data_IF_190505834543
#
_entry.id   IF_190505834543
#
_cell.length_a   1.000
_cell.length_b   1.000
_cell.length_c   1.000
_cell.angle_alpha   90.00
_cell.angle_beta   90.00
_cell.angle_gamma   90.00
#
_symmetry.space_group_name_H-M   'P 1'
#
loop_
_entity.id
_entity.type
_entity.pdbx_description
1 polymer ?
#
# COMPACT_ATOMS: atom_id res chain seq x y z
N UNK A 1 33.55 46.61 -14.95
CA UNK A 1 34.03 45.22 -14.30
C UNK A 1 33.44 44.76 -13.51
N UNK A 2 31.94 45.29 -12.49
CA UNK A 2 31.50 44.51 -12.17
C UNK A 2 30.49 42.56 -12.45
N UNK A 3 30.37 43.32 -13.78
CA UNK A 3 29.40 41.83 -14.55
C UNK A 3 30.52 41.11 -14.89
N UNK A 4 31.47 40.74 -14.81
CA UNK A 4 32.52 39.63 -14.59
C UNK A 4 32.95 39.05 -13.39
N UNK A 5 32.46 39.97 -12.51
CA UNK A 5 32.50 39.71 -10.52
C UNK A 5 31.03 38.75 -10.26
N UNK A 6 29.99 39.23 -11.01
CA UNK A 6 28.86 38.78 -10.76
C UNK A 6 29.19 37.79 -11.34
N UNK A 7 28.99 36.91 -12.07
CA UNK A 7 29.31 35.84 -13.17
C UNK A 7 30.09 34.87 -12.38
N UNK A 8 31.37 35.10 -11.97
CA UNK A 8 32.53 34.75 -11.22
C UNK A 8 32.03 33.71 -10.31
N UNK A 9 31.49 34.55 -9.02
CA UNK A 9 29.65 34.10 -8.23
C UNK A 9 28.99 33.50 -8.09
N UNK A 10 28.47 33.33 -9.47
CA UNK A 10 27.13 32.59 -9.80
C UNK A 10 27.91 30.81 -9.52
N UNK A 11 29.00 30.71 -10.67
CA UNK A 11 29.93 29.66 -11.24
C UNK A 11 30.16 29.55 -10.06
N UNK A 12 30.65 29.68 -8.69
CA UNK A 12 31.44 29.17 -7.68
C UNK A 12 30.21 28.75 -6.87
N UNK A 13 28.50 28.92 -6.82
CA UNK A 13 27.59 28.74 -6.12
C UNK A 13 27.11 27.53 -6.79
N UNK A 14 27.11 27.49 -8.47
CA UNK A 14 26.90 26.32 -8.74
C UNK A 14 27.96 24.43 -8.40
N UNK A 15 29.15 25.48 -8.54
CA UNK A 15 30.35 24.13 -8.10
C UNK A 15 29.90 23.52 -6.99
N UNK A 16 29.60 24.12 -6.16
CA UNK A 16 29.53 23.84 -4.75
C UNK A 16 28.02 22.93 -4.58
N UNK A 17 27.22 23.11 -4.82
CA UNK A 17 26.08 22.60 -5.40
C UNK A 17 26.26 21.41 -5.81
N UNK A 18 26.85 21.35 -6.80
CA UNK A 18 27.32 19.54 -7.49
C UNK A 18 27.91 19.42 -7.03
N UNK A 19 28.72 19.51 -6.07
CA UNK A 19 29.86 18.70 -5.20
C UNK A 19 28.95 18.47 -3.57
N UNK A 20 27.96 18.81 -3.30
CA UNK A 20 27.06 17.93 -2.20
C UNK A 20 26.20 17.08 -3.33
N UNK A 21 25.72 17.23 -4.00
CA UNK A 21 24.98 16.45 -4.62
C UNK A 21 26.15 15.07 -5.51
N UNK A 22 27.07 15.14 -5.64
CA UNK A 22 28.06 14.11 -5.44
C UNK A 22 28.45 13.41 -4.44
N UNK A 23 28.62 14.34 -3.61
CA UNK A 23 29.16 13.45 -1.74
C UNK A 23 27.91 12.66 -1.55
N UNK A 24 26.77 13.10 -1.88
CA UNK A 24 25.29 12.61 -1.57
C UNK A 24 25.09 10.60 -2.50
N UNK A 25 26.12 11.09 -3.82
CA UNK A 25 26.16 10.40 -4.69
C UNK A 25 26.84 8.98 -4.06
N UNK A 26 27.90 9.48 -3.83
CA UNK A 26 29.31 8.77 -3.07
C UNK A 26 28.95 7.68 -1.79
N UNK A 27 27.64 8.34 -0.75
CA UNK A 27 27.49 7.94 0.47
C UNK A 27 26.30 6.54 -0.26
N UNK A 28 25.35 7.17 -1.23
CA UNK A 28 24.74 6.07 -1.52
C UNK A 28 25.16 4.96 -2.30
N UNK A 29 26.38 5.24 -2.97
CA UNK A 29 27.62 3.92 -3.37
C UNK A 29 28.05 2.82 -2.43
N UNK A 30 28.58 3.97 -1.37
CA UNK A 30 29.28 2.76 0.01
C UNK A 30 27.97 2.07 0.45
N UNK A 31 26.60 2.45 0.67
CA UNK A 31 25.87 1.80 1.23
C UNK A 31 25.72 0.26 0.31
N UNK A 32 25.53 0.98 -0.86
CA UNK A 32 25.47 -0.32 -2.02
C UNK A 32 26.69 -1.09 -1.69
N UNK A 33 27.98 -0.97 -1.62
CA UNK A 33 28.93 -1.78 -0.90
C UNK A 33 28.95 -2.73 -0.14
N UNK A 34 28.12 -2.45 1.30
CA UNK A 34 27.70 -3.22 2.32
C UNK A 34 26.80 -4.45 1.43
N UNK A 35 26.38 -3.93 0.56
CA UNK A 35 25.13 -4.78 -0.34
C UNK A 35 25.66 -5.91 -1.12
N UNK A 36 26.73 -5.40 -1.71
CA UNK A 36 27.47 -6.13 -2.88
C UNK A 36 28.33 -7.28 -1.59
N UNK A 37 28.62 -6.91 -0.51
CA UNK A 37 28.89 -8.21 0.54
C UNK A 37 28.02 -9.32 1.12
N UNK A 38 27.07 -8.79 0.74
CA UNK A 38 25.98 -9.44 1.30
C UNK A 38 25.42 -10.50 -0.25
N UNK A 39 25.57 -9.75 -1.33
CA UNK A 39 25.17 -10.86 -2.81
C UNK A 39 26.40 -11.60 -2.94
N UNK A 40 27.21 -11.79 -2.79
CA UNK A 40 28.34 -12.50 -2.60
C UNK A 40 27.84 -13.94 -1.74
N UNK A 41 27.24 -13.58 -0.59
CA UNK A 41 26.99 -14.93 0.59
C UNK A 41 25.47 -16.06 -0.17
N UNK A 42 25.04 -14.58 -0.81
CA UNK A 42 23.87 -15.56 -1.22
C UNK A 42 23.75 -16.15 -2.84
N UNK A 43 24.77 -16.22 -3.40
CA UNK A 43 25.00 -16.62 -4.97
C UNK A 43 25.73 -17.80 -5.22
N UNK A 44 26.12 -18.09 -4.19
CA UNK A 44 27.28 -19.34 -4.39
C UNK A 44 25.99 -21.13 -3.90
N UNK A 45 24.63 -20.55 -4.32
CA UNK A 45 23.75 -21.54 -4.18
C UNK A 45 23.21 -22.14 -5.50
N UNK A 46 23.12 -22.95 -6.54
CA UNK A 46 22.34 -23.63 -7.40
C UNK A 46 21.98 -22.83 -8.86
N UNK A 47 22.58 -23.58 -9.43
CA UNK A 47 21.91 -23.61 -10.89
C UNK A 47 20.61 -24.17 -11.55
N UNK A 48 19.64 -23.90 -12.29
CA UNK A 48 19.34 -24.86 -13.34
C UNK A 48 18.42 -23.82 -14.22
N UNK A 49 18.45 -24.32 -15.54
CA UNK A 49 17.78 -23.61 -16.60
C UNK A 49 16.96 -24.33 -17.57
N UNK A 50 15.19 -23.18 -17.45
CA UNK A 50 14.09 -24.09 -18.65
C UNK A 50 13.98 -22.84 -19.35
N UNK A 51 13.91 -23.16 -20.58
CA UNK A 51 13.02 -21.87 -21.69
C UNK A 51 12.23 -21.44 -22.02
N UNK A 52 12.12 -20.67 -22.79
CA UNK A 52 11.49 -19.63 -23.23
C UNK A 52 10.83 -19.78 -24.71
N UNK A 53 9.32 -19.58 -25.08
CA UNK A 53 8.80 -18.48 -26.12
C UNK A 53 7.40 -17.99 -25.50
N UNK A 54 6.88 -16.88 -26.36
CA UNK A 54 5.76 -16.64 -26.57
C UNK A 54 6.06 -15.22 -27.86
N UNK A 55 4.82 -15.03 -28.37
CA UNK A 55 4.90 -14.05 -29.62
C UNK A 55 3.10 -13.02 -28.70
N UNK A 56 4.04 -11.66 -29.23
CA UNK A 56 3.12 -10.87 -28.90
C UNK A 56 1.70 -10.57 -29.43
N UNK A 57 1.11 -9.97 -28.98
CA UNK A 57 -0.34 -8.94 -29.96
C UNK A 57 -0.63 -7.93 -28.74
N UNK A 58 -1.45 -6.82 -28.78
CA UNK A 58 -1.71 -5.38 -28.81
C UNK A 58 -2.69 -4.75 -27.88
N UNK A 59 -3.02 -3.98 -27.98
CA UNK A 59 -3.71 -2.53 -26.72
C UNK A 59 -5.16 -2.78 -26.26
N UNK A 60 -5.74 -2.41 -25.70
CA UNK A 60 -6.85 -1.48 -25.46
C UNK A 60 -7.28 -1.19 -24.09
N UNK A 61 -7.85 0.23 -24.23
CA UNK A 61 -8.11 0.93 -22.88
C UNK A 61 -9.33 0.36 -21.79
N UNK A 62 -9.25 0.63 -20.47
CA UNK A 62 -9.87 0.18 -19.56
C UNK A 62 -10.67 1.30 -18.46
N UNK A 63 -11.98 1.41 -18.62
CA UNK A 63 -13.40 2.45 -17.36
C UNK A 63 -12.99 0.98 -16.17
N UNK A 64 -12.40 2.00 -14.99
CA UNK A 64 -13.27 1.05 -13.53
C UNK A 64 -14.10 0.55 -13.50
N UNK A 65 -13.75 -0.85 -14.06
CA UNK A 65 -15.04 -2.06 -13.07
C UNK A 65 -13.64 -3.25 -12.69
N UNK A 66 -13.83 -4.08 -11.60
CA UNK A 66 -12.98 -4.65 -10.92
C UNK A 66 -12.24 -5.31 -12.07
N UNK A 67 -11.12 -4.91 -11.82
CA UNK A 67 -9.77 -5.29 -12.55
C UNK A 67 -10.11 -6.88 -12.77
N UNK A 68 -10.01 -7.56 -14.33
CA UNK A 68 -10.50 -8.83 -14.47
C UNK A 68 -9.45 -9.80 -14.59
N UNK A 69 -8.68 -10.77 -13.75
CA UNK A 69 -7.85 -11.26 -13.32
C UNK A 69 -7.57 -12.48 -15.13
N UNK A 70 -7.65 -11.98 -16.01
CA UNK A 70 -6.88 -12.04 -17.57
C UNK A 70 -5.62 -12.90 -17.40
N UNK A 71 -5.64 -14.13 -17.92
CA UNK A 71 -3.91 -14.98 -17.85
C UNK A 71 -2.54 -13.86 -18.02
N UNK A 72 -2.61 -12.91 -17.21
CA UNK A 72 -0.97 -12.52 -17.53
C UNK A 72 -0.45 -13.66 -16.34
N UNK A 73 0.76 -14.08 -16.58
CA UNK A 73 1.68 -14.95 -16.17
C UNK A 73 2.66 -14.11 -14.95
N UNK A 74 1.81 -13.44 -13.82
CA UNK A 74 2.54 -12.79 -12.49
C UNK A 74 2.92 -13.91 -12.12
N UNK A 75 4.16 -14.10 -11.69
CA UNK A 75 4.65 -15.23 -11.51
C UNK A 75 4.45 -15.11 -9.80
N UNK A 76 3.59 -16.27 -9.45
CA UNK A 76 3.00 -16.30 -7.80
C UNK A 76 3.31 -16.19 -6.80
N UNK A 77 5.07 -16.02 -6.63
CA UNK A 77 6.32 -16.47 -5.91
C UNK A 77 7.18 -15.17 -6.24
N UNK A 78 6.72 -13.99 -6.38
CA UNK A 78 7.80 -13.06 -6.93
C UNK A 78 8.29 -12.10 -5.97
N UNK A 79 7.90 -12.90 -4.46
CA UNK A 79 8.64 -12.07 -3.13
C UNK A 79 8.89 -13.95 -2.55
N UNK A 80 9.91 -14.31 -2.02
CA UNK A 80 10.41 -15.47 -1.72
C UNK A 80 9.68 -15.10 -0.02
N UNK A 81 9.30 -16.53 0.58
CA UNK A 81 9.02 -16.34 2.07
C UNK A 81 10.16 -16.06 2.79
N UNK A 82 11.72 -17.20 2.50
CA UNK A 82 12.48 -17.05 3.41
C UNK A 82 12.69 -15.52 3.70
N UNK A 83 12.91 -14.46 2.80
CA UNK A 83 13.44 -13.04 2.99
C UNK A 83 12.33 -11.86 2.97
N UNK A 84 10.83 -12.31 3.26
CA UNK A 84 10.23 -11.45 3.91
C UNK A 84 9.94 -12.12 5.56
N UNK A 85 10.24 -13.69 5.70
CA UNK A 85 10.02 -13.75 6.97
C UNK A 85 11.66 -13.14 7.62
N UNK A 86 12.92 -12.86 7.07
CA UNK A 86 13.73 -12.10 7.29
C UNK A 86 13.91 -11.03 7.76
N UNK A 87 12.88 -9.95 6.67
CA UNK A 87 12.24 -8.84 6.80
C UNK A 87 11.46 -8.39 8.13
N UNK A 88 10.62 -9.35 7.86
CA UNK A 88 9.44 -9.12 9.11
C UNK A 88 10.31 -9.67 10.39
N UNK A 89 11.30 -10.51 10.75
CA UNK A 89 12.22 -11.18 12.24
C UNK A 89 12.41 -9.66 12.79
N UNK A 90 13.00 -9.12 11.22
CA UNK A 90 14.49 -7.90 11.71
C UNK A 90 13.35 -7.00 12.18
N UNK A 91 11.97 -6.59 11.38
CA UNK A 91 11.30 -5.32 12.17
C UNK A 91 10.62 -5.66 13.34
N UNK A 92 10.16 -6.98 13.57
CA UNK A 92 9.47 -7.38 14.80
C UNK A 92 10.31 -7.25 15.81
N UNK A 93 11.46 -7.95 15.52
CA UNK A 93 12.28 -7.79 17.02
C UNK A 93 12.54 -6.03 17.19
N UNK A 94 12.95 -5.08 16.15
CA UNK A 94 13.24 -3.68 16.54
C UNK A 94 11.83 -3.39 17.41
N UNK A 95 10.43 -3.67 17.09
CA UNK A 95 9.19 -3.15 17.60
C UNK A 95 9.56 -3.61 19.00
N UNK A 96 9.61 -5.05 19.00
CA UNK A 96 9.56 -5.35 20.41
C UNK A 96 10.86 -4.87 21.26
N UNK A 97 11.57 -5.24 20.92
CA UNK A 97 12.97 -4.35 21.86
C UNK A 97 13.12 -3.12 21.75
N UNK A 98 12.66 -1.79 21.39
CA UNK A 98 12.68 -0.62 20.96
C UNK A 98 11.24 -0.05 21.73
N UNK A 99 10.64 -0.80 22.47
CA UNK A 99 9.72 -0.18 23.15
C UNK A 99 9.78 0.61 24.45
N UNK A 100 9.96 1.95 24.49
CA UNK A 100 9.39 2.94 24.88
C UNK A 100 8.13 2.43 25.80
N UNK A 101 7.74 2.08 27.01
CA UNK A 101 7.13 1.42 27.19
C UNK A 101 5.16 1.72 27.12
N UNK A 102 5.03 2.34 26.05
CA UNK A 102 3.54 2.95 26.02
C UNK A 102 2.99 2.93 24.71
N UNK A 103 3.30 2.40 24.01
CA UNK A 103 2.60 2.39 22.35
C UNK A 103 2.30 0.46 22.51
N UNK A 104 0.75 0.12 22.23
CA UNK A 104 0.08 -1.10 21.82
C UNK A 104 0.59 -1.48 20.72
N UNK A 105 0.80 -2.78 20.63
CA UNK A 105 1.32 -3.11 19.31
C UNK A 105 0.61 -3.81 18.23
N UNK A 106 -1.09 -3.31 18.22
CA UNK A 106 -2.39 -3.22 17.68
C UNK A 106 -1.97 -2.40 16.59
N UNK A 107 -1.15 -0.87 16.99
CA UNK A 107 -0.91 -0.01 16.32
C UNK A 107 0.55 -0.55 15.22
N UNK A 108 1.16 -0.97 15.26
CA UNK A 108 2.45 -1.33 14.11
C UNK A 108 1.92 -2.21 13.07
N UNK A 109 1.05 -1.25 11.80
CA UNK A 109 1.16 -1.25 10.93
C UNK A 109 2.14 -1.66 9.88
N UNK A 110 1.96 -2.67 8.89
CA UNK A 110 3.40 -2.82 7.86
C UNK A 110 2.37 -2.03 6.52
N UNK A 111 3.42 -2.04 5.34
CA UNK A 111 2.97 -1.36 4.07
C UNK A 111 3.91 -2.28 3.34
N UNK A 112 3.25 -2.95 2.16
CA UNK A 112 4.41 -3.13 1.08
C UNK A 112 4.46 -1.76 0.10
N UNK A 113 5.79 -1.24 0.16
CA UNK A 113 5.96 -0.78 -1.11
C UNK A 113 6.39 -0.64 -2.41
N UNK A 114 6.14 0.24 -3.80
CA UNK A 114 6.37 -0.66 -4.98
C UNK A 114 6.98 0.92 -5.62
N UNK A 115 8.35 0.56 -5.61
CA UNK A 115 9.12 1.77 -6.49
C UNK A 115 9.37 1.50 -7.60
N UNK A 116 8.85 2.55 -8.03
CA UNK A 116 8.68 2.84 -9.99
C UNK A 116 9.95 3.11 -10.50
N UNK A 117 10.16 2.89 -11.78
CA UNK A 117 10.81 3.21 -12.95
C UNK A 117 11.00 4.68 -13.23
N UNK A 118 9.39 5.46 -13.20
CA UNK A 118 9.05 6.71 -13.20
C UNK A 118 8.54 7.03 -12.39
N UNK A 119 7.99 8.37 -12.44
CA UNK A 119 7.04 8.95 -11.65
C UNK A 119 5.13 8.73 -12.37
N UNK A 120 4.69 8.18 -11.46
CA UNK A 120 3.42 7.96 -11.30
C UNK A 120 2.91 9.33 -12.23
N UNK A 121 2.37 9.44 -13.13
CA UNK A 121 1.48 10.37 -13.93
C UNK A 121 0.11 10.25 -14.89
N UNK A 122 -0.34 9.34 -14.47
CA UNK A 122 -1.69 9.20 -15.53
C UNK A 122 -3.04 9.41 -14.70
N UNK A 123 -2.97 10.07 -13.57
CA UNK A 123 -4.16 10.83 -12.16
C UNK A 123 -3.59 10.61 -11.09
N UNK A 124 -4.63 10.77 -10.15
CA UNK A 124 -4.70 10.64 -8.90
C UNK A 124 -6.13 9.54 -8.43
N UNK A 125 -6.06 8.47 -8.22
CA UNK A 125 -6.48 7.52 -7.64
C UNK A 125 -6.93 7.30 -6.39
N UNK A 126 -7.43 8.07 -6.08
CA UNK A 126 -7.75 7.98 -4.48
C UNK A 126 -8.66 6.35 -4.42
N UNK A 127 -8.48 6.08 -2.77
CA UNK A 127 -9.23 4.50 -1.72
C UNK A 127 -9.02 3.76 -3.19
N UNK A 128 -7.91 3.63 -3.73
CA UNK A 128 -7.90 2.18 -4.70
C UNK A 128 -7.86 0.96 -4.07
N UNK A 129 -9.01 0.21 -3.87
CA UNK A 129 -9.18 -1.16 -3.60
C UNK A 129 -8.34 -2.31 -4.15
N UNK A 130 -7.81 -3.03 -3.09
CA UNK A 130 -6.50 -4.11 -3.37
C UNK A 130 -7.17 -5.37 -2.22
N UNK A 131 -7.83 -6.46 -2.71
CA UNK A 131 -8.00 -7.48 -2.49
C UNK A 131 -7.18 -8.08 -1.54
N UNK A 132 -7.35 -8.46 -0.42
CA UNK A 132 -6.48 -9.44 0.53
C UNK A 132 -6.88 -10.49 0.92
N UNK A 133 -6.14 -11.64 1.40
CA UNK A 133 -6.44 -12.65 1.73
C UNK A 133 -7.07 -12.46 3.04
N UNK A 134 -6.37 -12.00 3.82
CA UNK A 134 -6.99 -11.70 5.57
C UNK A 134 -6.99 -10.38 5.79
N UNK A 135 -8.22 -9.82 6.47
CA UNK A 135 -8.72 -8.74 6.80
C UNK A 135 -8.05 -8.60 7.99
N UNK A 136 -7.49 -7.77 8.43
CA UNK A 136 -6.87 -6.67 9.47
C UNK A 136 -7.63 -5.56 9.63
N UNK A 137 -9.09 -5.54 9.58
CA UNK A 137 -10.00 -4.21 10.20
C UNK A 137 -10.33 -5.22 11.20
N UNK A 138 -10.33 -4.64 12.78
CA UNK A 138 -11.56 -5.32 13.45
C UNK A 138 -12.81 -4.31 13.64
N UNK A 139 -12.66 -3.29 13.84
CA UNK A 139 -13.72 -2.61 14.11
C UNK A 139 -14.77 -1.52 12.90
N UNK A 140 -15.86 -1.63 12.90
CA UNK A 140 -16.00 -1.58 11.02
C UNK A 140 -17.40 -1.08 11.28
N UNK A 141 -17.18 0.75 10.94
CA UNK A 141 -18.47 0.94 10.71
C UNK A 141 -19.58 1.38 9.26
N UNK A 142 -20.70 1.62 8.84
CA UNK A 142 -21.50 1.27 8.19
C UNK A 142 -22.13 2.82 8.64
N UNK A 143 -22.18 3.54 7.11
CA UNK A 143 -23.12 4.85 6.95
C UNK A 143 -24.13 4.59 6.09
N UNK A 144 -25.10 4.55 6.14
CA UNK A 144 -26.18 4.54 5.44
C UNK A 144 -26.99 5.07 5.36
N UNK A 145 -27.86 5.43 4.14
CA UNK A 145 -28.92 6.76 3.92
C UNK A 145 -30.17 6.65 4.65
N UNK A 146 -30.72 5.26 4.52
CA UNK A 146 -31.99 5.13 5.81
C UNK A 146 -31.81 3.53 6.40
N UNK A 147 -33.17 3.52 6.94
CA UNK A 147 -33.79 2.19 7.32
C UNK A 147 -32.32 1.70 8.39
N UNK A 148 -31.96 2.24 8.98
CA UNK A 148 -30.52 1.99 10.12
C UNK A 148 -30.77 0.75 10.83
N UNK A 149 -32.02 0.03 10.92
CA UNK A 149 -32.53 -0.74 11.93
C UNK A 149 -32.59 -2.33 11.31
N UNK A 150 -33.18 -1.86 10.00
CA UNK A 150 -33.14 -3.02 8.76
C UNK A 150 -31.66 -3.61 8.68
N UNK A 151 -30.29 -2.68 8.09
CA UNK A 151 -29.01 -3.26 8.01
C UNK A 151 -28.38 -3.74 9.43
N UNK A 152 -28.79 -3.38 10.69
CA UNK A 152 -28.18 -4.16 11.61
C UNK A 152 -28.82 -5.60 11.95
N UNK A 153 -30.03 -5.71 11.78
CA UNK A 153 -30.86 -7.10 11.06
C UNK A 153 -29.86 -8.16 10.52
N UNK A 154 -29.70 -7.72 9.27
CA UNK A 154 -29.21 -7.90 8.53
C UNK A 154 -27.38 -8.46 8.85
N UNK A 155 -26.91 -7.67 9.69
CA UNK A 155 -25.32 -7.70 10.34
C UNK A 155 -25.60 -9.07 11.23
N UNK A 156 -26.61 -8.94 12.12
CA UNK A 156 -26.62 -9.54 13.18
C UNK A 156 -27.34 -11.30 12.63
N UNK A 157 -27.99 -11.06 11.84
CA UNK A 157 -28.47 -12.50 10.93
C UNK A 157 -27.13 -13.24 10.38
N UNK A 158 -26.81 -12.59 9.71
CA UNK A 158 -25.47 -12.78 8.78
C UNK A 158 -24.10 -12.66 9.71
N UNK A 159 -24.27 -12.72 11.13
CA UNK A 159 -22.97 -12.53 12.10
C UNK A 159 -21.74 -12.06 11.48
N UNK A 160 -21.71 -10.90 11.06
CA UNK A 160 -21.03 -10.06 10.30
C UNK A 160 -20.26 -9.21 11.39
N UNK A 161 -19.46 -10.09 12.17
CA UNK A 161 -18.37 -9.48 13.94
C UNK A 161 -17.74 -8.60 13.53
N UNK A 162 -17.04 -8.40 12.47
CA UNK A 162 -16.26 -7.07 12.13
C UNK A 162 -16.91 -5.82 12.50
N UNK A 163 -18.74 -5.77 11.99
CA UNK A 163 -19.51 -4.37 11.98
C UNK A 163 -19.59 -4.21 13.27
N UNK A 164 -19.30 -3.09 13.62
CA UNK A 164 -19.39 -3.05 15.18
C UNK A 164 -20.65 -1.83 15.38
N UNK A 165 -20.59 -1.17 13.76
CA UNK A 165 -21.81 -0.07 13.81
C UNK A 165 -22.37 0.47 12.67
N UNK A 166 -24.10 0.54 12.67
CA UNK A 166 -24.38 1.52 11.38
C UNK A 166 -24.84 2.28 11.95
N UNK A 167 -25.19 3.42 11.11
CA UNK A 167 -25.48 5.22 11.61
C UNK A 167 -26.28 5.48 10.49
N UNK A 168 -27.19 6.17 10.28
CA UNK A 168 -27.82 7.06 9.01
C UNK A 168 -27.06 7.69 9.20
N UNK A 169 -27.30 8.20 7.75
CA UNK A 169 -26.49 10.11 7.06
C UNK A 169 -27.15 11.23 8.50
N UNK A 170 -28.39 11.06 8.64
CA UNK A 170 -29.00 11.93 9.10
C UNK A 170 -28.35 12.19 10.74
N UNK A 171 -28.63 10.75 11.42
CA UNK A 171 -27.90 10.21 13.25
C UNK A 171 -26.22 11.01 12.93
N UNK A 172 -25.60 10.55 11.57
CA UNK A 172 -24.25 11.29 11.50
C UNK A 172 -24.13 13.14 11.68
N UNK A 173 -25.24 13.33 11.17
CA UNK A 173 -25.08 15.25 10.84
C UNK A 173 -25.29 15.66 12.32
N UNK A 174 -26.08 15.08 13.29
CA UNK A 174 -26.29 15.73 14.83
C UNK A 174 -24.63 15.62 15.08
N UNK A 175 -23.92 14.60 14.76
CA UNK A 175 -22.26 14.70 15.43
C UNK A 175 -21.15 15.19 14.15
N UNK A 176 -21.47 15.25 13.19
CA UNK A 176 -20.54 16.01 12.20
C UNK A 176 -20.25 17.40 12.78
N UNK A 177 -21.21 17.75 13.17
CA UNK A 177 -21.20 19.57 13.63
C UNK A 177 -20.23 19.84 14.89
N UNK A 178 -20.15 18.47 15.62
CA UNK A 178 -19.87 18.65 17.01
C UNK A 178 -18.22 17.80 17.22
N UNK A 179 -17.10 18.91 17.00
CA UNK A 179 -16.25 18.35 16.22
C UNK A 179 -15.15 17.36 17.55
N UNK A 180 -15.83 17.38 18.73
CA UNK A 180 -14.77 16.32 19.64
C UNK A 180 -15.62 15.21 19.47
N UNK A 181 -16.94 14.89 19.25
CA UNK A 181 -17.90 13.88 19.12
C UNK A 181 -17.68 13.41 17.93
N UNK A 182 -17.70 14.24 16.96
CA UNK A 182 -17.12 13.69 15.61
C UNK A 182 -15.65 13.39 15.68
N UNK A 183 -14.79 13.46 16.57
CA UNK A 183 -13.29 12.96 16.79
C UNK A 183 -13.33 11.15 17.25
N UNK A 184 -13.78 11.72 18.82
CA UNK A 184 -14.46 10.12 19.32
C UNK A 184 -14.82 8.95 18.47
N UNK A 185 -15.92 9.35 17.38
CA UNK A 185 -16.16 8.44 16.57
C UNK A 185 -15.29 8.29 15.38
N UNK A 186 -14.43 8.80 14.88
CA UNK A 186 -13.50 8.45 14.20
C UNK A 186 -12.31 7.63 14.54
N UNK A 187 -12.15 7.80 16.40
CA UNK A 187 -11.02 7.35 16.76
C UNK A 187 -11.03 5.24 16.87
N UNK A 188 -12.36 5.22 16.90
CA UNK A 188 -13.33 4.21 17.47
C UNK A 188 -13.15 3.19 16.54
N UNK A 189 -13.29 3.62 15.54
CA UNK A 189 -13.51 2.29 14.03
C UNK A 189 -12.08 2.47 13.04
N UNK A 190 -11.68 1.70 12.11
CA UNK A 190 -10.38 1.31 11.67
C UNK A 190 -10.52 1.49 10.18
N UNK A 191 -12.35 0.91 9.91
CA UNK A 191 -12.78 0.80 8.56
C UNK A 191 -14.16 1.98 8.29
N UNK A 192 -14.48 2.94 7.93
CA UNK A 192 -15.69 3.95 7.14
C UNK A 192 -16.18 3.15 6.01
N UNK A 193 -17.51 2.58 5.98
CA UNK A 193 -18.05 2.51 4.76
C UNK A 193 -19.29 2.92 4.43
N UNK A 194 -19.01 3.40 3.34
CA UNK A 194 -19.99 4.89 2.83
C UNK A 194 -20.74 4.06 2.14
N UNK A 195 -22.69 4.30 1.87
CA UNK A 195 -23.14 4.03 1.04
C UNK A 195 -23.40 4.93 -0.54
N UNK A 196 -22.69 4.64 -1.51
CA UNK A 196 -22.68 5.15 -3.19
C UNK A 196 -24.03 5.79 -3.33
N UNK A 197 -24.79 5.79 -2.29
CA UNK A 197 -26.25 6.38 -3.19
C UNK A 197 -26.32 8.00 -2.53
N UNK A 198 -25.15 8.22 -1.28
CA UNK A 198 -24.87 9.53 -0.72
C UNK A 198 -23.41 10.13 -1.23
N UNK A 199 -23.29 11.01 -1.86
CA UNK A 199 -21.65 11.35 -2.20
C UNK A 199 -20.86 11.42 -0.86
N UNK A 200 -19.73 10.58 -1.30
CA UNK A 200 -19.10 10.81 0.18
C UNK A 200 -18.25 11.86 0.12
N UNK A 201 -18.69 12.78 -1.12
CA UNK A 201 -17.94 14.22 -1.26
C UNK A 201 -18.72 15.13 -0.37
N UNK A 202 -20.21 15.18 0.00
CA UNK A 202 -20.94 16.32 1.14
C UNK A 202 -20.06 15.90 2.27
N UNK A 203 -19.63 14.99 2.82
CA UNK A 203 -18.54 14.27 4.24
C UNK A 203 -17.11 14.79 4.34
N UNK A 204 -16.49 16.07 3.32
CA UNK A 204 -15.21 15.65 3.07
C UNK A 204 -14.36 16.39 4.81
N UNK A 205 -14.87 16.78 5.35
CA UNK A 205 -14.04 16.70 6.70
C UNK A 205 -14.01 15.44 7.88
N UNK A 206 -15.13 14.68 7.91
CA UNK A 206 -15.13 13.70 8.13
C UNK A 206 -14.03 12.69 7.54
N UNK A 207 -14.19 12.77 5.94
CA UNK A 207 -12.84 11.84 5.09
C UNK A 207 -11.56 12.57 5.44
N UNK A 208 -11.25 13.98 5.79
CA UNK A 208 -9.93 14.47 6.57
C UNK A 208 -9.84 13.75 8.14
N UNK A 209 -10.53 14.02 8.91
CA UNK A 209 -10.52 13.34 9.93
C UNK A 209 -10.09 11.80 10.21
N UNK A 210 -10.88 11.23 8.71
CA UNK A 210 -10.35 9.83 9.32
C UNK A 210 -9.44 9.27 8.55
N UNK A 211 -8.79 10.32 7.59
CA UNK A 211 -7.15 10.21 6.76
C UNK A 211 -6.22 10.81 7.84
N UNK A 212 -6.45 11.67 8.67
CA UNK A 212 -5.83 12.16 10.06
C UNK A 212 -4.92 11.47 10.90
N UNK A 213 -6.34 10.09 11.35
CA UNK A 213 -5.95 9.54 12.65
C UNK A 213 -5.92 8.47 11.59
N UNK A 214 -5.21 8.22 10.31
CA UNK A 214 -4.77 7.00 10.13
C UNK A 214 -5.65 5.69 9.75
N UNK A 215 -7.04 5.75 9.91
CA UNK A 215 -7.98 5.18 9.45
C UNK A 215 -8.43 5.24 7.96
N UNK A 216 -9.18 3.90 7.71
CA UNK A 216 -9.41 3.53 6.49
C UNK A 216 -11.07 4.16 5.74
N UNK A 217 -11.59 4.35 4.89
CA UNK A 217 -12.64 4.28 4.11
C UNK A 217 -13.18 3.86 3.01
N UNK A 218 -14.01 3.47 2.51
CA UNK A 218 -14.92 2.73 1.10
C UNK A 218 -15.82 3.52 0.94
N UNK A 219 -16.21 3.34 -0.83
CA UNK A 219 -17.47 3.41 -0.80
C UNK A 219 -18.00 2.90 -1.67
N UNK A 220 -19.51 2.03 -0.85
CA UNK A 220 -19.94 0.91 -2.09
C UNK A 220 -21.30 1.21 -1.91
N UNK A 221 -22.09 -0.10 -3.35
CA UNK A 221 -23.55 0.39 -3.24
C UNK A 221 -24.13 -0.70 -2.21
N UNK A 222 -24.92 -0.14 -1.56
CA UNK A 222 -25.50 -0.75 -0.33
C UNK A 222 -26.93 -1.51 -0.95
N UNK A 223 -27.45 -2.42 -1.19
CA UNK A 223 -28.37 -3.03 -1.66
C UNK A 223 -28.71 -4.43 -0.89
N UNK A 224 -29.90 -4.48 -0.32
CA UNK A 224 -30.22 -5.78 0.01
C UNK A 224 -29.50 -7.43 -0.63
N UNK A 225 -29.99 -7.51 -1.74
CA UNK A 225 -29.76 -8.40 -2.42
C UNK A 225 -28.27 -9.20 -2.81
N UNK A 226 -27.56 -7.93 -2.59
CA UNK A 226 -25.54 -8.40 -2.36
C UNK A 226 -24.97 -7.67 -1.23
N UNK A 227 -25.72 -7.49 -0.14
CA UNK A 227 -25.66 -6.50 0.67
C UNK A 227 -24.56 -7.12 2.25
N UNK A 228 -24.22 -8.64 2.16
CA UNK A 228 -23.53 -9.92 2.52
C UNK A 228 -21.94 -9.76 2.26
N UNK A 229 -21.59 -9.57 1.00
CA UNK A 229 -21.48 -10.08 -0.36
C UNK A 229 -20.25 -8.71 0.09
N UNK A 230 -21.62 -7.62 -0.47
CA UNK A 230 -20.23 -5.98 -0.72
C UNK A 230 -19.59 -6.09 0.35
N UNK A 231 -19.98 -5.72 1.74
CA UNK A 231 -20.02 -5.88 3.05
C UNK A 231 -18.43 -6.67 3.29
N UNK A 232 -18.42 -8.06 2.93
CA UNK A 232 -17.63 -9.15 3.18
C UNK A 232 -16.17 -8.34 1.88
N UNK A 233 -16.62 -8.32 1.27
CA UNK A 233 -15.55 -7.91 -0.05
C UNK A 233 -14.81 -6.37 0.60
N UNK A 234 -15.51 -6.18 0.84
CA UNK A 234 -14.79 -4.23 1.62
C UNK A 234 -14.18 -4.79 2.21
N UNK A 235 -14.21 -5.98 3.77
CA UNK A 235 -13.67 -5.85 4.83
C UNK A 235 -12.14 -6.77 4.61
N UNK A 236 -12.24 -7.35 3.69
CA UNK A 236 -11.24 -8.14 2.79
C UNK A 236 -10.41 -7.32 1.88
N UNK A 237 -10.64 -6.01 1.53
CA UNK A 237 -10.15 -4.97 0.61
C UNK A 237 -8.95 -4.51 1.59
N UNK A 238 -8.05 -3.86 1.31
CA UNK A 238 -7.04 -2.84 1.43
C UNK A 238 -7.35 -1.59 0.90
N UNK A 239 -6.95 -0.43 0.66
CA UNK A 239 -7.15 0.85 0.31
C UNK A 239 -6.21 1.96 0.36
N UNK A 240 -5.64 2.33 -1.01
CA UNK A 240 -4.48 2.75 -0.77
C UNK A 240 -4.39 4.17 -2.03
N UNK A 241 -4.09 5.37 -1.73
CA UNK A 241 -3.82 7.07 -2.91
C UNK A 241 -2.82 6.17 -3.95
N UNK A 242 -3.04 6.33 -5.17
CA UNK A 242 -2.33 6.30 -6.06
C UNK A 242 -1.89 7.73 -6.56
N UNK A 243 -1.04 8.16 -5.87
CA UNK A 243 -0.47 9.95 -5.60
C UNK A 243 0.71 9.82 -7.29
N UNK A 244 0.25 11.13 -7.69
CA UNK A 244 2.22 11.38 -8.71
C UNK A 244 3.02 11.12 -7.58
N UNK A 245 4.17 10.14 -8.18
CA UNK A 245 5.57 9.82 -7.18
C UNK A 245 6.23 8.61 -8.08
N UNK A 246 6.79 8.36 -7.58
CA UNK A 246 7.68 7.07 -8.11
C UNK A 246 7.89 6.18 -6.74
N UNK A 247 6.90 6.09 -6.09
CA UNK A 247 6.42 4.86 -4.55
C UNK A 247 4.78 4.77 -4.24
N UNK A 248 4.65 3.55 -4.75
CA UNK A 248 3.57 3.75 -3.67
C UNK A 248 3.04 2.77 -2.63
N UNK A 249 2.55 2.79 -1.68
CA UNK A 249 2.60 1.67 0.04
C UNK A 249 1.42 1.72 -0.19
N UNK A 250 0.94 0.44 0.23
CA UNK A 250 -0.07 -0.33 -0.08
C UNK A 250 0.42 -1.00 1.58
N UNK A 251 -1.54 -0.68 2.52
CA UNK A 251 -1.24 -1.43 3.93
C UNK A 251 -1.16 -3.45 3.51
N UNK A 252 -0.45 -3.43 4.73
CA UNK A 252 -1.14 -4.81 4.36
C UNK A 252 -1.60 -5.91 5.57
N UNK A 253 -1.40 -5.04 6.83
CA UNK A 253 -2.24 -5.30 8.13
C UNK A 253 -1.04 -5.34 9.31
N UNK A 254 -1.74 -4.97 10.81
CA UNK A 254 -0.81 -4.95 11.78
C UNK A 254 0.21 -6.37 12.17
N UNK A 255 1.43 -6.02 12.43
CA UNK A 255 1.95 -7.09 12.75
C UNK A 255 0.56 -8.44 13.94
N UNK A 256 0.23 -7.67 14.73
CA UNK A 256 -0.24 -8.66 15.82
C UNK A 256 -1.53 -9.47 14.86
N UNK A 257 -1.76 -9.71 13.40
CA UNK A 257 -2.43 -10.18 12.52
C UNK A 257 -1.57 -11.80 12.29
N UNK A 258 0.45 -11.48 12.67
CA UNK A 258 1.20 -12.77 12.71
C UNK A 258 1.26 -12.85 10.89
N UNK A 259 2.97 -13.39 11.39
CA UNK A 259 3.69 -13.46 10.23
C UNK A 259 3.49 -13.97 9.05
N UNK A 260 2.07 -15.39 9.03
CA UNK A 260 2.07 -15.81 7.75
C UNK A 260 1.19 -15.18 7.33
N UNK A 261 -0.08 -14.94 7.81
CA UNK A 261 -1.15 -13.94 7.15
C UNK A 261 -0.88 -12.80 6.86
N UNK A 262 0.23 -12.17 6.89
CA UNK A 262 0.64 -11.17 6.73
C UNK A 262 1.49 -11.28 5.38
N UNK A 263 2.07 -11.90 5.21
CA UNK A 263 2.78 -13.14 4.21
C UNK A 263 1.99 -13.11 2.82
N UNK A 264 0.64 -14.14 3.28
CA UNK A 264 -0.45 -14.05 2.54
C UNK A 264 -0.70 -12.58 1.47
N UNK A 265 -1.07 -11.85 2.65
CA UNK A 265 -1.54 -9.98 2.12
C UNK A 265 -0.45 -9.85 1.34
N UNK A 266 1.14 -9.81 1.53
CA UNK A 266 1.97 -9.11 0.45
C UNK A 266 1.94 -9.92 -0.84
N UNK A 267 2.08 -10.85 -0.89
CA UNK A 267 1.71 -11.77 -2.04
C UNK A 267 0.64 -11.39 -2.96
N UNK A 268 -0.35 -11.23 -2.34
CA UNK A 268 -1.68 -10.77 -3.13
C UNK A 268 -1.52 -9.08 -3.52
N UNK A 269 -1.21 -8.34 -2.60
CA UNK A 269 -0.99 -7.14 -3.04
C UNK A 269 -0.01 -7.00 -4.31
N UNK A 270 0.98 -7.47 -4.06
CA UNK A 270 2.02 -7.81 -4.84
C UNK A 270 1.49 -8.13 -6.53
N UNK A 271 0.58 -9.16 -6.24
CA UNK A 271 -0.41 -9.69 -8.04
C UNK A 271 -1.11 -8.91 -8.13
N UNK A 272 -1.46 -8.26 -7.56
CA UNK A 272 -3.14 -7.05 -8.07
C UNK A 272 -2.01 -6.01 -8.47
N UNK A 273 -0.78 -5.01 -7.82
CA UNK A 273 -0.22 -4.46 -8.46
C UNK A 273 0.72 -4.39 -9.04
N UNK A 274 1.22 -5.23 -9.50
CA UNK A 274 2.25 -5.75 -10.66
C UNK A 274 1.25 -5.86 -11.98
N UNK A 275 0.00 -6.44 -11.86
CA UNK A 275 -0.44 -6.35 -13.39
C UNK A 275 -1.16 -5.20 -12.93
N UNK A 276 -1.64 -4.24 -12.13
CA UNK A 276 -1.85 -2.78 -12.38
C UNK A 276 -0.50 -1.95 -13.23
N UNK A 277 0.68 -2.37 -12.49
CA UNK A 277 1.44 -0.83 -13.24
C UNK A 277 1.86 -1.68 -14.83
N UNK A 278 1.73 -2.95 -14.91
CA UNK A 278 2.20 -3.84 -16.03
C UNK A 278 0.96 -3.22 -17.41
N UNK A 279 -0.43 -3.29 -16.78
CA UNK A 279 -1.47 -2.40 -17.49
C UNK A 279 -0.98 -1.14 -17.95
N UNK A 280 -0.37 -0.55 -16.84
CA UNK A 280 0.26 1.00 -17.21
C UNK A 280 1.41 0.90 -17.83
N UNK A 281 2.27 0.21 -18.38
CA UNK A 281 3.36 0.17 -18.82
C UNK A 281 4.24 0.73 -18.05
N UNK A 282 4.67 0.71 -17.06
CA UNK A 282 5.17 1.10 -15.59
C UNK A 282 5.87 -0.43 -14.97
N UNK A 283 7.46 -0.17 -15.25
CA UNK A 283 7.93 -0.94 -14.01
C UNK A 283 8.18 -0.73 -12.94
N UNK A 284 8.36 -1.85 -12.26
CA UNK A 284 8.36 -1.72 -10.49
C UNK A 284 10.23 -2.04 -10.36
N UNK A 285 10.46 -1.46 -10.43
CA UNK A 285 12.49 -1.57 -9.35
C UNK A 285 12.20 -2.34 -8.59
N UNK A 286 11.67 -2.14 -7.04
CA UNK A 286 11.59 -2.98 -6.02
C UNK A 286 10.41 -2.92 -5.10
N UNK A 287 10.22 -3.92 -4.50
CA UNK A 287 9.12 -3.85 -3.83
C UNK A 287 9.72 -4.34 -2.00
N UNK A 288 9.35 -3.25 -1.12
CA UNK A 288 10.22 -3.30 0.19
C UNK A 288 9.18 -3.71 1.13
N UNK A 289 9.10 -3.67 1.82
CA UNK A 289 8.58 -4.03 3.29
C UNK A 289 8.76 -2.67 4.38
N UNK A 290 7.69 -1.69 4.49
CA UNK A 290 7.86 -0.60 5.09
C UNK A 290 6.72 -0.53 6.62
N UNK A 291 7.64 -0.35 7.88
CA UNK A 291 7.35 -0.22 9.19
C UNK A 291 7.82 1.59 9.31
N UNK A 292 7.22 2.13 9.64
CA UNK A 292 7.26 3.97 9.82
C UNK A 292 8.49 4.25 9.26
N UNK A 293 9.51 4.34 9.95
CA UNK A 293 10.56 4.66 8.61
C UNK A 293 11.98 3.81 8.41
N UNK A 294 10.88 2.36 8.53
CA UNK A 294 12.18 1.44 7.93
C UNK A 294 11.58 0.80 7.23
N UNK A 295 12.35 0.58 5.81
CA UNK A 295 12.07 0.03 4.77
C UNK A 295 13.31 -0.93 4.30
N UNK A 296 12.95 -2.52 4.15
CA UNK A 296 13.46 -3.64 3.41
C UNK A 296 13.21 -4.27 2.60
N UNK A 297 13.95 -4.10 1.57
CA UNK A 297 13.65 -4.65 0.23
C UNK A 297 13.43 -5.70 0.30
N UNK A 298 12.49 -6.42 -0.16
CA UNK A 298 11.66 -8.11 -0.27
C UNK A 298 11.96 -8.03 -1.76
N UNK A 299 12.02 -7.54 -2.43
CA UNK A 299 12.36 -7.61 -4.10
C UNK A 299 12.92 -6.86 -4.83
N UNK A 300 14.22 -7.17 -5.55
CA UNK A 300 14.61 -6.30 -6.58
C UNK A 300 14.34 -6.53 -7.99
N UNK A 301 14.24 -5.76 -8.82
CA UNK A 301 14.10 -5.87 -10.53
C UNK A 301 15.54 -6.44 -11.15
N UNK A 302 16.26 -5.39 -10.41
CA UNK A 302 18.09 -5.30 -10.92
C UNK A 302 18.81 -6.91 -10.46
N UNK A 303 18.27 -7.48 -9.55
CA UNK A 303 18.65 -8.88 -9.13
C UNK A 303 18.29 -10.04 -10.18
N UNK A 304 17.64 -9.95 -10.55
CA UNK A 304 17.36 -11.05 -11.95
C UNK A 304 17.74 -10.71 -13.10
N UNK A 305 17.85 -9.36 -13.72
CA UNK A 305 18.51 -9.30 -15.03
C UNK A 305 20.05 -9.35 -14.45
N UNK A 306 20.40 -9.44 -13.41
CA UNK A 306 22.23 -9.78 -13.41
C UNK A 306 22.56 -10.65 -13.36
N UNK A 307 21.67 -12.03 -13.29
CA UNK A 307 22.55 -13.32 -13.76
C UNK A 307 22.10 -13.97 -14.98
N UNK A 308 21.24 -13.23 -16.04
CA UNK A 308 21.31 -13.11 -17.31
C UNK A 308 22.27 -12.62 -18.43
N UNK A 309 23.14 -12.10 -18.11
CA UNK A 309 24.30 -11.16 -18.53
C UNK A 309 25.43 -11.69 -19.13
N UNK A 310 25.73 -13.18 -18.47
CA UNK A 310 27.00 -13.72 -19.00
C UNK A 310 26.91 -15.34 -19.78
N UNK A 311 26.13 -14.88 -20.78
CA UNK A 311 26.12 -15.85 -21.76
C UNK A 311 26.05 -14.89 -23.47
N UNK A 312 26.77 -13.93 -23.70
CA UNK A 312 27.45 -14.21 -25.17
C UNK A 312 29.10 -14.25 -25.27
#
# INVERSE_FOLDING_TARGET
>A
MEKKMKTKIKKKEIFEKKKKENKKFLNYVKTNQKYENFQKAILNNKNQKINHNIKKLHDTTIKNKDIPCNNIKVNDQIIEPNTFSKAYNFIFDKVINSQAANIPIDTHMLYCNFDLSVSYNIGKSYNFPINLTHSYYSDVIILVTENGDKWKNMIIENKLKKVKKVITYDKLEDLYYKNDLLNDLVKKYDLYIFDSSTKAKKYGNLISKIKKYNKTYTTVQINEDNFVDTINRAIHRTYTDLNRGSTHSVPIGYLTLGKDKLYDNIKESAKIMLQFYEQKKISVVSINLRYINMTIPVYIHALKDGTLSESY
#
